data_IF_131090705069
#
_entry.id   IF_131090705069
#
_cell.length_a   1.000
_cell.length_b   1.000
_cell.length_c   1.000
_cell.angle_alpha   90.00
_cell.angle_beta   90.00
_cell.angle_gamma   90.00
#
_symmetry.space_group_name_H-M   'P 1'
#
loop_
_entity.id
_entity.type
_entity.pdbx_description
1 polymer ?
#
# COMPACT_ATOMS: atom_id res chain seq x y z
N UNK A 1 8.29 -9.51 3.93
CA UNK A 1 10.05 -9.57 3.81
C UNK A 1 10.42 -8.61 3.04
N UNK A 2 11.51 -7.86 3.04
CA UNK A 2 11.75 -6.37 2.73
C UNK A 2 12.24 -7.49 1.22
N UNK A 3 13.03 -8.20 1.06
CA UNK A 3 13.28 -8.87 -0.25
C UNK A 3 12.33 -9.14 -0.74
N UNK A 4 11.02 -9.15 -0.70
CA UNK A 4 10.14 -9.32 -1.61
C UNK A 4 9.48 -8.79 -2.63
N UNK A 5 9.17 -8.62 -3.71
CA UNK A 5 8.79 -8.30 -5.34
C UNK A 5 7.31 -8.70 -4.93
N UNK A 6 6.33 -7.60 -4.78
CA UNK A 6 5.19 -7.27 -4.92
C UNK A 6 4.23 -7.64 -6.20
N UNK A 7 3.89 -8.83 -6.39
CA UNK A 7 3.11 -9.15 -7.76
C UNK A 7 1.86 -8.55 -7.96
N UNK A 8 1.12 -8.92 -6.68
CA UNK A 8 -0.54 -7.66 -6.90
C UNK A 8 -0.67 -7.44 -5.67
N UNK A 9 -1.40 -6.05 -5.61
CA UNK A 9 -1.78 -5.28 -4.32
C UNK A 9 -3.18 -4.85 -4.63
N UNK A 10 -4.23 -5.62 -4.29
CA UNK A 10 -5.54 -5.26 -3.93
C UNK A 10 -6.59 -5.29 -2.72
N UNK A 11 -6.52 -3.29 -2.85
CA UNK A 11 -7.19 -3.08 -2.03
C UNK A 11 -8.71 -2.66 -1.87
N UNK A 12 -9.58 -2.39 -1.06
CA UNK A 12 -10.68 -2.02 -1.20
C UNK A 12 -11.62 -1.94 0.32
N UNK A 13 -12.39 -1.19 0.51
CA UNK A 13 -12.98 -0.74 1.66
C UNK A 13 -14.38 -0.82 1.48
N UNK A 14 -15.36 -0.37 2.87
CA UNK A 14 -16.93 -0.72 3.04
C UNK A 14 -17.00 0.95 2.87
N UNK A 15 -17.92 1.66 2.60
CA UNK A 15 -18.09 3.15 2.24
C UNK A 15 -18.27 3.95 3.79
N UNK A 16 -16.85 4.62 3.92
CA UNK A 16 -17.04 5.08 5.26
C UNK A 16 -17.74 6.43 5.49
N UNK A 17 -18.71 7.03 4.51
CA UNK A 17 -18.85 8.08 4.52
C UNK A 17 -17.93 9.27 4.67
N UNK A 18 -18.45 10.75 4.55
CA UNK A 18 -17.72 12.39 4.27
C UNK A 18 -16.73 12.46 3.72
N UNK A 19 -16.57 12.18 2.01
CA UNK A 19 -15.87 11.83 1.29
C UNK A 19 -14.43 11.28 1.82
N UNK A 20 -14.08 10.52 2.05
CA UNK A 20 -12.92 9.62 2.37
C UNK A 20 -12.21 9.39 1.76
N UNK A 21 -10.91 9.73 1.86
CA UNK A 21 -9.90 9.00 0.91
C UNK A 21 -8.82 8.17 1.79
N UNK A 22 -7.95 7.02 1.06
CA UNK A 22 -6.56 6.88 1.39
C UNK A 22 -5.71 6.88 0.72
N UNK A 23 -4.82 7.17 1.16
CA UNK A 23 -3.02 6.43 0.80
C UNK A 23 -2.78 5.00 1.46
N UNK A 24 -1.96 4.73 0.30
CA UNK A 24 -1.48 3.22 0.56
C UNK A 24 0.17 2.97 0.49
N UNK A 25 0.89 2.82 0.81
CA UNK A 25 2.08 2.94 0.90
C UNK A 25 3.03 1.94 2.18
N UNK A 26 4.75 2.43 2.32
CA UNK A 26 5.53 1.41 2.95
C UNK A 26 6.01 2.27 4.30
N UNK A 27 5.61 0.92 5.29
CA UNK A 27 6.11 2.03 6.49
C UNK A 27 7.43 0.04 7.14
N UNK A 28 7.59 0.97 8.20
CA UNK A 28 9.18 0.37 8.49
C UNK A 28 8.04 -0.66 9.86
N UNK A 29 8.94 -1.70 10.11
CA UNK A 29 8.44 -2.63 11.57
C UNK A 29 8.26 -1.89 12.71
N UNK A 30 8.51 -0.74 12.60
CA UNK A 30 8.75 -0.25 14.18
C UNK A 30 7.37 1.31 13.60
N UNK A 31 6.85 0.77 12.46
CA UNK A 31 5.60 1.58 12.43
C UNK A 31 6.61 3.08 12.02
N UNK A 32 7.52 3.04 11.46
CA UNK A 32 8.12 4.78 10.99
C UNK A 32 7.59 4.45 9.47
N UNK A 33 7.28 5.89 8.78
CA UNK A 33 6.56 5.75 7.46
C UNK A 33 8.63 5.76 6.38
N UNK A 34 8.08 5.28 5.60
CA UNK A 34 9.20 5.58 4.64
C UNK A 34 8.68 5.43 3.36
N UNK A 35 7.21 5.56 2.97
CA UNK A 35 6.50 6.66 1.72
C UNK A 35 5.26 5.72 1.89
N UNK A 36 4.78 7.38 2.22
CA UNK A 36 3.13 7.12 2.95
C UNK A 36 2.34 6.62 1.53
N UNK A 37 2.75 7.07 0.08
CA UNK A 37 1.55 6.93 -0.83
C UNK A 37 1.88 6.46 -2.12
N UNK A 38 3.37 5.29 -1.77
CA UNK A 38 3.90 4.49 -3.16
C UNK A 38 3.11 3.84 -3.81
N UNK A 39 1.81 2.99 -2.79
CA UNK A 39 1.37 2.26 -4.19
C UNK A 39 -0.51 2.96 -4.54
N UNK A 40 -0.71 4.10 -3.88
CA UNK A 40 -2.01 4.71 -4.11
C UNK A 40 -1.92 6.02 -3.24
N UNK A 41 -2.30 7.26 -3.90
CA UNK A 41 -2.84 8.32 -3.17
C UNK A 41 -4.08 8.71 -4.08
N UNK A 42 -5.33 9.00 -2.60
CA UNK A 42 -6.46 9.76 -2.37
C UNK A 42 -7.15 8.69 -2.94
N UNK A 43 -7.14 7.66 -2.81
CA UNK A 43 -8.48 5.82 -3.14
C UNK A 43 -9.69 6.72 -2.27
N UNK A 44 -10.93 6.51 -3.29
CA UNK A 44 -12.22 6.68 -2.74
C UNK A 44 -12.46 5.44 -1.95
N UNK A 45 -13.19 5.84 -0.77
CA UNK A 45 -13.61 4.95 0.06
C UNK A 45 -15.05 4.15 -0.78
N UNK A 46 -15.19 3.04 -0.02
CA UNK A 46 -16.58 2.42 -0.79
C UNK A 46 -16.19 2.04 -3.08
N UNK A 47 -14.93 2.59 -3.16
CA UNK A 47 -14.93 2.01 -4.28
C UNK A 47 -14.67 0.38 -4.40
N UNK A 48 -14.90 -0.14 -5.26
CA UNK A 48 -14.89 -1.73 -6.16
C UNK A 48 -13.40 -1.82 -5.86
N UNK A 49 -12.63 -3.48 -5.12
CA UNK A 49 -11.76 -3.63 -5.17
C UNK A 49 -10.72 -3.17 -6.16
N UNK A 50 -9.27 -2.32 -6.24
CA UNK A 50 -8.60 -1.64 -6.88
C UNK A 50 -7.49 -2.46 -6.83
N UNK A 51 -6.60 -2.87 -8.67
CA UNK A 51 -5.32 -3.59 -8.63
C UNK A 51 -4.17 -2.11 -8.39
N UNK A 52 -3.72 -2.17 -7.65
CA UNK A 52 -2.64 -1.06 -7.39
C UNK A 52 -1.52 -1.29 -8.21
N UNK A 53 -0.81 -2.57 -8.10
CA UNK A 53 0.32 -2.65 -8.99
C UNK A 53 0.41 -2.45 -10.46
N UNK A 54 -0.66 -2.16 -11.23
CA UNK A 54 -0.95 -1.74 -12.56
C UNK A 54 -1.49 -0.45 -12.59
N UNK A 55 -0.97 0.09 -11.91
CA UNK A 55 -1.57 1.98 -12.08
C UNK A 55 0.02 2.81 -12.69
N UNK A 56 -0.87 3.19 -13.75
CA UNK A 56 0.67 4.00 -15.14
C UNK A 56 1.86 4.45 -13.71
N UNK A 57 1.45 5.18 -12.93
CA UNK A 57 2.37 5.55 -11.88
C UNK A 57 3.33 4.38 -11.14
N UNK A 58 2.91 3.23 -11.06
CA UNK A 58 3.74 1.96 -10.80
C UNK A 58 3.94 1.28 -11.70
N UNK A 59 3.77 1.04 -12.81
CA UNK A 59 3.99 -0.06 -13.86
C UNK A 59 5.69 -0.27 -13.81
N UNK A 60 6.55 1.04 -13.95
CA UNK A 60 8.43 1.06 -14.01
C UNK A 60 8.46 0.39 -12.38
N UNK A 61 7.89 0.13 -11.96
CA UNK A 61 8.48 -0.41 -10.30
C UNK A 61 8.02 -1.86 -9.98
N UNK A 62 7.49 -2.46 -10.97
CA UNK A 62 6.55 -3.91 -11.05
C UNK A 62 7.70 -4.93 -10.54
N UNK A 63 8.79 -5.10 -10.81
CA UNK A 63 9.95 -5.82 -11.05
C UNK A 63 11.29 -5.60 -9.38
N UNK A 64 10.71 -4.30 -9.15
CA UNK A 64 11.64 -4.27 -7.79
C UNK A 64 11.51 -4.45 -6.32
N UNK A 65 11.86 -5.05 -5.84
CA UNK A 65 12.30 -5.48 -3.92
C UNK A 65 11.59 -4.53 -3.08
N UNK A 66 11.13 -4.77 -2.32
CA UNK A 66 10.43 -3.71 -1.49
C UNK A 66 11.02 -2.62 -0.71
N UNK A 67 12.17 -3.11 -0.26
CA UNK A 67 13.03 -2.33 0.27
C UNK A 67 13.71 -1.32 -0.71
N UNK A 68 14.03 -1.92 -2.04
CA UNK A 68 14.03 -0.70 -3.07
C UNK A 68 13.25 0.72 -3.93
N UNK A 69 12.03 0.07 -3.21
CA UNK A 69 10.20 0.85 -3.33
C UNK A 69 10.78 2.04 -2.10
N UNK A 70 11.04 1.20 -1.13
CA UNK A 70 11.42 1.74 0.24
C UNK A 70 12.24 2.98 0.33
N UNK A 71 12.97 2.80 -0.70
CA UNK A 71 14.19 4.00 -0.58
C UNK A 71 15.54 3.33 0.06
N UNK A 72 16.18 2.47 0.32
CA UNK A 72 16.87 2.01 1.02
C UNK A 72 17.66 0.89 -0.52
N UNK A 73 18.94 1.57 -0.21
CA UNK A 73 20.00 1.77 -1.28
C UNK A 73 20.40 -0.15 -1.30
N UNK A 74 20.41 -0.82 0.33
CA UNK A 74 20.83 -2.17 0.57
C UNK A 74 19.60 -2.52 1.35
N UNK A 75 19.46 -4.09 1.22
CA UNK A 75 18.07 -4.73 2.33
C UNK A 75 18.72 -4.73 3.47
N UNK A 76 17.69 -4.23 3.82
CA UNK A 76 17.91 -4.22 5.68
C UNK A 76 17.47 -5.06 6.18
N UNK A 77 17.05 -6.26 5.65
CA UNK A 77 16.35 -7.64 6.22
C UNK A 77 14.93 -7.51 6.75
N UNK A 78 14.85 -8.10 7.46
CA UNK A 78 13.79 -8.36 7.97
C UNK A 78 12.21 -8.13 6.88
N UNK A 79 11.72 -7.07 7.83
CA UNK A 79 9.92 -6.90 7.14
C UNK A 79 9.97 -4.79 6.92
N UNK A 80 8.61 -4.81 6.03
CA UNK A 80 8.14 -3.67 6.02
C UNK A 80 6.07 -4.17 6.43
N UNK A 81 5.72 -2.99 6.64
CA UNK A 81 4.28 -3.02 6.84
C UNK A 81 3.86 -2.45 5.00
N UNK A 82 3.08 -2.93 4.58
CA UNK A 82 2.24 -2.08 3.30
C UNK A 82 0.94 -1.60 4.39
N UNK A 83 0.21 -0.33 4.53
CA UNK A 83 -0.56 0.26 4.95
C UNK A 83 -1.38 1.28 4.94
N UNK A 84 -2.24 1.44 5.13
CA UNK A 84 -3.53 2.74 4.60
C UNK A 84 -3.55 3.90 5.77
N UNK A 85 -3.09 4.82 4.85
CA UNK A 85 -3.37 6.41 6.06
C UNK A 85 -4.44 7.03 5.55
N UNK A 86 -5.68 7.27 6.14
CA UNK A 86 -7.25 8.17 6.12
C UNK A 86 -6.43 9.59 5.86
N UNK A 87 -7.32 9.90 4.56
CA UNK A 87 -6.90 11.64 4.91
C UNK A 87 -8.07 12.56 5.57
N UNK A 88 -8.98 11.59 6.23
CA UNK A 88 -9.88 12.22 7.16
C UNK A 88 -10.94 11.08 7.89
N UNK A 89 -11.40 11.45 8.64
CA UNK A 89 -12.15 10.58 9.62
C UNK A 89 -13.42 10.48 8.66
N UNK A 90 -14.20 8.80 8.35
CA UNK A 90 -15.16 8.45 7.82
C UNK A 90 -16.29 8.64 9.10
N UNK A 91 -17.53 8.86 8.68
CA UNK A 91 -18.70 9.25 9.85
C UNK A 91 -18.82 7.85 9.69
N UNK A 92 -18.92 6.84 9.51
CA UNK A 92 -19.32 5.27 9.25
C UNK A 92 -18.27 4.36 9.86
N UNK A 93 -18.42 3.28 10.40
CA UNK A 93 -18.02 2.23 10.79
C UNK A 93 -17.79 1.42 9.21
N UNK A 94 -16.86 0.45 9.11
CA UNK A 94 -16.77 -0.12 8.01
C UNK A 94 -15.23 -0.85 7.97
N UNK A 95 -15.25 -1.96 7.09
CA UNK A 95 -13.72 -2.64 6.96
C UNK A 95 -12.93 -2.46 5.76
N UNK A 96 -11.63 -2.69 5.64
CA UNK A 96 -11.18 -2.44 4.12
C UNK A 96 -10.21 -3.92 4.42
N UNK A 97 -9.99 -4.57 3.58
CA UNK A 97 -9.38 -5.19 3.05
C UNK A 97 -8.14 -5.31 2.01
N UNK A 98 -7.37 -5.97 2.22
CA UNK A 98 -6.09 -6.37 1.33
C UNK A 98 -5.81 -7.65 0.84
N UNK A 99 -5.27 -7.60 -0.39
CA UNK A 99 -4.79 -9.13 -0.83
C UNK A 99 -3.14 -8.99 -1.59
N UNK A 100 -2.27 -8.81 -0.99
CA UNK A 100 -0.96 -9.25 -1.62
C UNK A 100 -0.55 -10.17 -1.69
N UNK A 101 -0.14 -10.47 -3.67
CA UNK A 101 0.80 -11.21 -3.59
C UNK A 101 2.05 -10.96 -3.89
N UNK A 102 3.14 -11.92 -3.37
CA UNK A 102 4.35 -11.47 -3.39
C UNK A 102 5.37 -12.71 -3.65
N UNK A 103 6.80 -12.29 -4.36
CA UNK A 103 7.48 -13.74 -4.45
C UNK A 103 8.76 -13.13 -3.73
N UNK A 104 9.56 -14.04 -3.09
CA UNK A 104 10.57 -13.67 -2.35
C UNK A 104 11.68 -14.72 -3.26
N UNK A 105 12.86 -13.99 -3.54
CA UNK A 105 14.29 -15.00 -4.54
C UNK A 105 15.36 -15.14 -2.99
#
# INVERSE_FOLDING_TARGET
PSNATIMSLRVGTDALGGSCTYDVGIYTDAGGVKDIDFFATSVADGAAVAELRYEAANLNTTGQQLYTMAGDSTDPGGFYYIAATFDATGGTAGDMAFIIEYVVN
#
